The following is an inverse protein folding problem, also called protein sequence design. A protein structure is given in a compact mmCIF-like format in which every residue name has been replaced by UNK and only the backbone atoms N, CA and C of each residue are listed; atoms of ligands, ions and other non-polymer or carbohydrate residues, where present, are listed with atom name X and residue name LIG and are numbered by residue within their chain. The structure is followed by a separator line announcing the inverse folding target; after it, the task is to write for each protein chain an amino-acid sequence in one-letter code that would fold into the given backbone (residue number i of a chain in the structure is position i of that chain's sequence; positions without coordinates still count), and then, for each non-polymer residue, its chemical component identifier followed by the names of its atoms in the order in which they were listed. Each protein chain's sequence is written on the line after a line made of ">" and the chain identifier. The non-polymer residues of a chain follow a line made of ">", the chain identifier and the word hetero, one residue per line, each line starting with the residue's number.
data_IF_141638387941
#
_entry.id   IF_141638387941
#
_cell.length_a   1.000
_cell.length_b   1.000
_cell.length_c   1.000
_cell.angle_alpha   90.00
_cell.angle_beta   90.00
_cell.angle_gamma   90.00
#
_symmetry.space_group_name_H-M   'P 1'
#
loop_
_entity.id
_entity.type
_entity.pdbx_description
1 polymer ?
#
# COMPACT_ATOMS: atom_id res chain seq x y z
N UNK A 1 2.41 28.32 -6.10
CA UNK A 1 3.32 27.47 -5.03
C UNK A 1 4.42 26.69 -5.61
N UNK A 2 4.45 25.71 -6.56
CA UNK A 2 5.42 25.12 -7.22
C UNK A 2 6.87 25.71 -7.82
N UNK A 3 6.31 26.44 -8.38
CA UNK A 3 7.14 27.27 -9.54
C UNK A 3 8.50 28.22 -7.91
N UNK A 4 7.71 28.79 -7.21
CA UNK A 4 8.15 29.28 -6.05
C UNK A 4 9.16 28.09 -5.29
N UNK A 5 8.91 26.89 -4.90
CA UNK A 5 9.54 25.80 -4.35
C UNK A 5 10.77 25.10 -5.37
N UNK A 6 10.45 25.55 -6.76
CA UNK A 6 11.86 25.08 -7.24
C UNK A 6 12.68 25.89 -7.61
N UNK A 7 11.92 27.28 -7.54
CA UNK A 7 13.23 28.31 -7.19
C UNK A 7 14.24 28.51 -5.90
N UNK A 8 13.48 28.02 -5.22
CA UNK A 8 13.90 28.20 -3.80
C UNK A 8 15.01 27.07 -3.60
N UNK A 9 14.33 26.26 -4.13
CA UNK A 9 15.16 24.84 -4.15
C UNK A 9 16.86 24.57 -4.18
N UNK A 10 17.09 26.31 -5.34
CA UNK A 10 18.72 26.36 -5.77
C UNK A 10 18.89 27.84 -5.13
N UNK A 11 17.84 27.91 -3.57
CA UNK A 11 18.55 29.04 -2.76
C UNK A 11 18.71 28.78 -1.36
N UNK A 12 19.57 29.49 -1.10
CA UNK A 12 19.55 29.58 0.67
C UNK A 12 18.59 29.99 1.51
N UNK A 13 17.81 29.98 2.26
CA UNK A 13 16.70 30.61 2.72
C UNK A 13 16.14 30.04 3.68
N UNK A 14 16.51 30.74 4.90
CA UNK A 14 16.41 30.67 6.05
C UNK A 14 14.70 31.01 6.89
N UNK A 15 14.20 31.66 6.07
CA UNK A 15 12.57 32.33 6.17
C UNK A 15 12.93 34.18 7.12
N UNK A 16 13.93 34.52 7.73
CA UNK A 16 14.13 35.94 7.87
C UNK A 16 15.25 36.45 6.76
N UNK A 17 15.77 36.11 6.10
CA UNK A 17 16.95 36.78 4.98
C UNK A 17 16.77 36.71 3.71
N UNK A 18 16.76 37.67 3.21
CA UNK A 18 16.10 37.65 1.61
C UNK A 18 16.73 36.08 0.84
N UNK A 19 16.45 35.60 -0.06
CA UNK A 19 16.80 33.80 -0.38
C UNK A 19 18.20 34.53 -1.47
N UNK A 20 19.25 33.73 -1.05
CA UNK A 20 20.84 33.93 -2.26
C UNK A 20 20.65 32.68 -2.85
N UNK A 21 21.29 32.51 -4.15
CA UNK A 21 21.23 32.00 -5.13
C UNK A 21 22.66 30.86 -4.47
N UNK A 22 22.19 29.64 -4.85
CA UNK A 22 23.32 28.72 -4.04
C UNK A 22 23.30 27.75 -5.27
N UNK A 23 22.86 27.27 -6.40
CA UNK A 23 23.02 26.73 -7.69
C UNK A 23 22.49 25.36 -6.95
N UNK A 24 23.10 24.19 -6.94
CA UNK A 24 22.98 22.76 -7.00
C UNK A 24 23.72 22.55 -5.46
N UNK A 25 23.70 23.28 -4.58
CA UNK A 25 24.63 23.33 -3.55
C UNK A 25 23.45 22.61 -2.57
N UNK A 26 22.14 22.47 -2.28
CA UNK A 26 21.74 22.00 -1.37
C UNK A 26 21.07 20.54 -1.70
N UNK A 27 21.41 20.41 -3.29
CA UNK A 27 20.84 18.90 -3.71
C UNK A 27 22.43 18.18 -3.55
N UNK A 28 23.54 18.75 -3.62
CA UNK A 28 24.76 17.82 -3.37
C UNK A 28 25.03 17.77 -1.82
N UNK A 29 24.57 18.69 -0.62
CA UNK A 29 24.52 18.55 0.75
C UNK A 29 23.77 17.22 0.96
N UNK A 30 22.12 17.49 0.15
CA UNK A 30 21.32 16.63 0.29
C UNK A 30 21.94 15.09 0.29
N UNK A 31 22.50 15.09 -0.79
CA UNK A 31 22.79 13.47 -1.24
C UNK A 31 24.53 12.76 -0.49
N UNK A 32 25.61 13.82 -0.04
CA UNK A 32 26.41 13.87 0.44
C UNK A 32 26.65 13.39 1.79
N UNK A 33 26.09 14.86 2.53
CA UNK A 33 26.59 15.27 3.84
C UNK A 33 25.59 15.17 4.71
N UNK A 34 24.16 15.09 4.26
CA UNK A 34 22.83 14.25 5.05
C UNK A 34 22.66 13.20 5.59
N UNK A 35 23.20 12.50 6.81
CA UNK A 35 23.36 11.66 7.36
C UNK A 35 21.40 10.85 7.42
N UNK A 36 20.78 11.91 7.88
CA UNK A 36 19.75 11.79 8.29
C UNK A 36 18.88 11.21 6.90
N UNK A 37 18.65 12.06 6.18
CA UNK A 37 18.55 11.64 5.09
C UNK A 37 18.36 10.06 3.88
N UNK A 38 20.66 10.01 4.33
CA UNK A 38 20.74 9.04 3.36
C UNK A 38 20.56 8.12 4.46
N UNK A 39 20.63 7.80 5.49
CA UNK A 39 20.72 7.29 7.03
C UNK A 39 19.36 6.46 6.70
N UNK A 40 18.35 7.34 6.86
CA UNK A 40 16.41 6.94 7.51
C UNK A 40 15.70 7.33 6.31
N UNK A 41 15.78 8.62 5.41
CA UNK A 41 14.85 8.47 4.89
C UNK A 41 14.95 7.85 3.56
N UNK A 42 16.08 7.75 2.91
CA UNK A 42 16.30 6.81 1.92
C UNK A 42 15.71 5.29 1.54
N UNK A 43 16.12 4.78 2.61
CA UNK A 43 15.92 3.40 3.31
C UNK A 43 14.67 2.87 3.45
N UNK A 44 13.92 4.26 4.45
CA UNK A 44 12.87 3.88 4.67
C UNK A 44 11.60 4.31 3.42
N UNK A 45 11.74 5.15 2.59
CA UNK A 45 11.31 5.53 1.69
C UNK A 45 11.27 4.25 0.49
N UNK A 46 12.43 3.79 0.43
CA UNK A 46 12.11 2.52 -0.81
C UNK A 46 11.71 1.65 0.27
N UNK A 47 11.37 1.10 1.20
CA UNK A 47 11.03 -0.06 2.05
C UNK A 47 9.48 0.24 1.72
N UNK A 48 9.33 1.41 2.30
CA UNK A 48 7.77 1.66 1.57
C UNK A 48 7.14 1.60 0.34
N UNK A 49 7.88 1.91 -0.42
CA UNK A 49 7.25 2.06 -1.42
C UNK A 49 7.39 0.55 -2.47
N UNK A 50 8.47 -0.60 -1.96
CA UNK A 50 8.41 -1.69 -2.41
C UNK A 50 7.42 -1.89 -1.91
N UNK A 51 7.25 -2.17 -0.30
CA UNK A 51 5.87 -2.90 0.44
C UNK A 51 4.90 -2.50 -0.32
N UNK A 52 4.27 -1.50 -0.09
CA UNK A 52 3.02 -0.83 -0.77
C UNK A 52 2.75 -0.88 -2.23
N UNK A 53 3.58 -0.39 -2.90
CA UNK A 53 3.46 -0.40 -4.37
C UNK A 53 3.12 -1.66 -4.65
N UNK A 54 4.36 -2.29 -4.53
CA UNK A 54 4.36 -3.81 -5.32
C UNK A 54 4.05 -4.73 -4.52
N UNK A 55 3.60 -4.74 -2.89
CA UNK A 55 2.93 -5.51 -2.05
C UNK A 55 1.37 -5.33 -1.82
N UNK A 56 1.13 -4.06 -2.67
CA UNK A 56 -0.29 -3.64 -2.21
C UNK A 56 -0.96 -4.21 -3.87
N UNK A 57 -0.12 -3.84 -5.07
CA UNK A 57 -0.27 -4.50 -6.19
C UNK A 57 -0.40 -6.06 -6.20
N UNK A 58 0.48 -6.87 -5.75
CA UNK A 58 0.08 -8.06 -5.57
C UNK A 58 -0.98 -8.94 -4.73
N UNK A 59 -1.30 -7.80 -3.80
CA UNK A 59 -2.27 -8.12 -2.15
C UNK A 59 -3.37 -8.20 -3.21
N UNK A 60 -3.91 -7.13 -4.08
CA UNK A 60 -5.03 -6.77 -4.45
C UNK A 60 -5.32 -8.04 -5.75
N UNK A 61 -4.22 -8.29 -6.59
CA UNK A 61 -4.39 -9.51 -7.41
C UNK A 61 -5.10 -10.42 -6.56
N UNK A 62 -4.20 -11.13 -5.29
CA UNK A 62 -4.58 -12.44 -5.02
C UNK A 62 -6.10 -12.23 -4.11
N UNK A 63 -6.73 -10.95 -3.40
CA UNK A 63 -7.89 -10.54 -3.04
C UNK A 63 -8.32 -11.09 -4.32
N UNK A 64 -8.61 -10.04 -5.29
CA UNK A 64 -9.35 -10.17 -6.41
C UNK A 64 -9.83 -11.67 -7.20
N UNK A 65 -8.35 -12.09 -7.19
CA UNK A 65 -8.80 -13.85 -7.95
C UNK A 65 -9.77 -14.42 -6.83
N UNK A 66 -9.13 -14.17 -5.66
CA UNK A 66 -10.10 -15.43 -4.44
C UNK A 66 -11.35 -14.69 -4.00
N UNK A 67 -11.63 -13.49 -4.16
CA UNK A 67 -13.15 -12.61 -3.97
C UNK A 67 -13.85 -13.95 -5.85
N UNK A 68 -13.07 -13.65 -6.68
CA UNK A 68 -13.77 -13.99 -7.53
C UNK A 68 -14.62 -15.54 -7.84
N UNK A 69 -13.74 -16.31 -6.53
CA UNK A 69 -14.07 -17.96 -6.64
C UNK A 69 -15.45 -18.00 -6.23
N UNK A 70 -16.25 -16.41 -5.36
CA UNK A 70 -17.15 -16.71 -4.26
C UNK A 70 -18.40 -16.38 -5.56
N UNK A 71 -19.85 -16.81 -4.52
CA UNK A 71 -20.62 -16.21 -5.45
C UNK A 71 -21.37 -15.08 -5.84
N UNK A 72 -21.44 -14.53 -6.35
CA UNK A 72 -22.02 -13.36 -6.73
C UNK A 72 -22.28 -12.26 -5.57
N UNK A 73 -23.55 -12.51 -4.77
CA UNK A 73 -23.55 -11.69 -3.38
C UNK A 73 -22.43 -11.71 -2.47
N UNK A 74 -21.98 -12.95 -2.54
CA UNK A 74 -20.91 -13.01 -1.38
C UNK A 74 -19.48 -11.86 -1.87
N UNK A 75 -19.44 -11.85 -3.20
CA UNK A 75 -18.36 -11.64 -3.62
C UNK A 75 -18.22 -9.65 -3.54
N UNK A 76 -19.60 -9.61 -3.89
CA UNK A 76 -20.26 -8.03 -4.30
C UNK A 76 -20.21 -7.60 -2.64
N UNK A 77 -20.64 -8.35 -1.57
CA UNK A 77 -21.19 -7.40 -0.33
C UNK A 77 -18.74 -7.31 0.24
N UNK A 78 -18.17 -8.61 0.42
CA UNK A 78 -16.92 -8.87 0.64
C UNK A 78 -15.75 -7.44 -0.40
N UNK A 79 -16.45 -7.59 -1.34
CA UNK A 79 -15.85 -6.41 -2.47
C UNK A 79 -16.02 -4.78 -2.03
N UNK A 80 -17.22 -4.63 -1.61
CA UNK A 80 -17.17 -3.44 -1.16
C UNK A 80 -17.09 -3.25 0.64
N UNK A 81 -16.64 -4.30 1.11
CA UNK A 81 -15.91 -4.41 2.54
C UNK A 81 -14.76 -3.96 2.38
N UNK A 82 -14.30 -4.86 1.18
CA UNK A 82 -12.23 -4.56 0.93
C UNK A 82 -12.01 -3.56 -0.12
N UNK A 83 -13.09 -2.63 -0.43
CA UNK A 83 -12.94 -1.44 -1.05
C UNK A 83 -12.99 0.14 -0.27
N UNK A 84 -14.08 -0.20 0.15
CA UNK A 84 -14.48 0.65 1.38
C UNK A 84 -13.05 1.83 2.09
N UNK A 85 -12.27 1.12 2.45
CA UNK A 85 -11.12 2.29 3.53
C UNK A 85 -10.49 3.06 2.31
N UNK A 86 -10.57 2.55 0.82
CA UNK A 86 -9.62 3.74 -0.43
C UNK A 86 -10.91 4.78 0.04
N UNK A 87 -12.12 4.84 -0.05
CA UNK A 87 -13.19 5.90 -0.12
C UNK A 87 -13.12 6.70 1.09
N UNK A 88 -12.65 6.09 2.12
CA UNK A 88 -12.63 6.78 3.40
C UNK A 88 -11.82 8.13 3.37
N UNK A 89 -12.16 9.33 3.79
CA UNK A 89 -10.95 10.68 3.53
C UNK A 89 -9.77 10.37 4.92
N UNK A 90 -9.03 10.38 4.42
CA UNK A 90 -7.00 10.21 4.98
C UNK A 90 -7.34 10.64 6.49
N UNK A 91 -7.46 12.07 6.88
CA UNK A 91 -7.89 12.58 8.07
C UNK A 91 -8.89 11.73 9.26
N UNK A 92 -9.58 10.86 8.45
CA UNK A 92 -10.92 10.02 9.08
C UNK A 92 -10.10 8.42 9.27
N UNK A 93 -9.53 7.89 8.25
CA UNK A 93 -8.48 6.47 8.42
C UNK A 93 -7.48 6.75 9.46
N UNK A 94 -6.61 8.25 9.65
CA UNK A 94 -5.91 8.22 10.54
C UNK A 94 -5.96 8.29 11.99
N UNK A 95 -7.46 8.65 12.24
CA UNK A 95 -7.60 8.87 13.56
C UNK A 95 -8.66 7.12 13.49
N UNK A 96 -8.86 6.50 12.89
CA UNK A 96 -9.38 5.18 13.47
C UNK A 96 -8.00 4.47 13.86
N UNK A 97 -7.23 4.32 12.65
CA UNK A 97 -5.59 3.90 13.15
C UNK A 97 -4.87 4.40 14.44
N UNK A 98 -4.91 5.23 14.75
CA UNK A 98 -4.37 6.28 15.75
C UNK A 98 -5.24 5.76 17.22
N UNK A 99 -6.44 5.59 17.34
CA UNK A 99 -7.01 4.59 18.28
C UNK A 99 -6.43 2.86 18.31
N UNK A 100 -6.60 2.33 17.04
CA UNK A 100 -6.59 1.30 17.44
C UNK A 100 -5.20 1.01 17.50
N UNK A 101 -3.74 1.79 16.94
CA UNK A 101 -2.53 1.83 17.92
C UNK A 101 -2.12 2.49 18.67
N UNK A 102 -2.97 2.89 19.49
CA UNK A 102 -2.70 4.10 20.88
C UNK A 102 -1.45 2.68 21.72
N UNK A 103 -0.67 3.42 22.10
CA UNK A 103 0.59 2.73 22.77
C UNK A 103 0.47 3.11 24.39
N UNK A 104 -1.11 2.91 24.55
CA UNK A 104 -1.51 2.47 26.47
C UNK A 104 -1.50 1.47 26.65
N UNK A 105 -1.49 1.18 27.95
CA UNK A 105 -2.22 -0.10 28.62
C UNK A 105 -3.89 -0.48 27.97
N UNK A 106 -4.40 0.72 27.70
CA UNK A 106 -5.87 0.76 27.45
C UNK A 106 -5.98 0.96 25.66
N UNK A 107 -4.60 0.84 25.13
CA UNK A 107 -5.16 0.92 23.63
C UNK A 107 -5.63 -0.26 22.92
N UNK A 108 -6.28 -0.12 22.18
CA UNK A 108 -7.17 -1.37 21.52
C UNK A 108 -6.10 -2.59 21.22
N UNK A 109 -5.29 -2.67 20.09
CA UNK A 109 -4.81 -3.77 19.95
C UNK A 109 -3.90 -4.05 21.60
N UNK A 110 -3.36 -3.06 22.19
CA UNK A 110 -1.99 -3.55 23.18
C UNK A 110 -3.35 -4.60 23.95
N UNK A 111 -4.43 -3.61 24.73
CA UNK A 111 -5.27 -4.41 25.47
C UNK A 111 -5.33 -5.98 25.07
N UNK A 112 -6.06 -6.14 23.73
CA UNK A 112 -6.78 -7.69 23.15
C UNK A 112 -4.88 -8.52 23.04
N UNK A 113 -3.68 -8.31 22.80
CA UNK A 113 -2.52 -8.81 23.05
C UNK A 113 -2.07 -9.15 24.12
N UNK A 114 -2.33 -8.17 25.14
CA UNK A 114 -1.87 -8.66 26.47
C UNK A 114 -2.95 -9.73 27.39
N UNK A 115 -4.37 -9.50 26.81
CA UNK A 115 -5.38 -10.14 27.34
C UNK A 115 -5.10 -11.39 26.96
N UNK A 116 -4.52 -11.33 25.32
CA UNK A 116 -4.30 -13.23 24.72
C UNK A 116 -2.63 -13.27 25.62
N UNK A 117 -2.42 -13.02 26.32
CA UNK A 117 -0.80 -13.03 26.91
C UNK A 117 0.29 -13.04 25.85
N UNK A 118 0.22 -12.65 24.56
CA UNK A 118 1.49 -12.67 23.30
C UNK A 118 2.08 -11.26 24.01
N UNK A 119 1.90 -10.32 24.53
CA UNK A 119 2.39 -9.51 24.94
C UNK A 119 2.47 -9.22 26.52
N UNK A 120 3.86 -8.79 27.48
CA UNK A 120 3.69 -8.58 28.83
C UNK A 120 3.74 -7.02 28.91
N UNK A 121 4.10 -6.08 28.50
CA UNK A 121 4.19 -4.71 28.36
C UNK A 121 3.60 -4.10 27.09
N UNK A 122 2.70 -2.95 27.29
CA UNK A 122 2.15 -2.01 25.87
C UNK A 122 3.28 -1.64 24.87
N UNK A 123 3.24 -1.81 23.60
CA UNK A 123 3.83 -1.43 22.69
C UNK A 123 3.59 0.04 22.47
N UNK A 124 4.74 0.97 22.22
CA UNK A 124 4.15 2.20 21.62
C UNK A 124 4.11 2.32 20.15
N UNK A 125 2.93 1.58 19.47
CA UNK A 125 3.62 1.76 17.97
C UNK A 125 3.32 2.67 17.20
N UNK A 126 3.07 4.14 17.84
CA UNK A 126 3.16 5.16 16.62
C UNK A 126 4.64 5.61 17.20
N UNK A 127 4.76 6.09 18.49
CA UNK A 127 6.06 6.49 19.18
C UNK A 127 7.67 6.04 18.66
N UNK A 128 7.28 4.43 18.47
CA UNK A 128 8.92 3.75 18.54
C UNK A 128 8.86 3.74 17.02
N UNK A 129 10.55 3.53 16.54
CA UNK A 129 11.49 3.92 15.15
C UNK A 129 11.21 2.47 15.03
N UNK A 130 11.01 1.33 15.52
CA UNK A 130 10.87 -0.03 15.13
C UNK A 130 9.56 -0.12 14.74
N UNK A 131 8.35 0.17 15.07
CA UNK A 131 7.00 0.27 14.76
C UNK A 131 5.89 0.76 13.75
N UNK A 132 6.82 2.07 14.00
CA UNK A 132 6.16 3.38 13.13
C UNK A 132 5.89 2.82 11.49
N UNK A 133 7.24 1.96 10.85
CA UNK A 133 7.50 2.11 9.65
C UNK A 133 6.35 1.20 9.40
N UNK A 134 6.75 -0.27 9.88
CA UNK A 134 5.31 -1.62 9.85
C UNK A 134 4.22 -1.05 10.05
N UNK A 135 3.64 -0.55 11.12
CA UNK A 135 2.05 0.32 11.48
C UNK A 135 1.68 0.71 9.96
N UNK A 136 2.82 1.74 9.56
CA UNK A 136 2.50 3.23 7.98
C UNK A 136 2.60 1.77 6.74
N UNK A 137 2.96 0.69 6.78
CA UNK A 137 3.00 -0.21 5.66
C UNK A 137 1.33 -0.95 5.79
N UNK A 138 1.17 -1.40 7.03
CA UNK A 138 -0.14 -2.06 7.39
C UNK A 138 -1.27 -1.28 6.55
N UNK A 139 -1.46 0.24 7.18
CA UNK A 139 -2.70 1.26 6.95
C UNK A 139 -2.74 1.71 5.79
N UNK A 140 -1.45 1.48 4.85
CA UNK A 140 -1.29 1.99 3.82
C UNK A 140 -1.82 0.64 2.57
N UNK A 141 -1.58 -0.25 2.92
CA UNK A 141 -1.73 -1.85 1.88
C UNK A 141 -3.66 -1.86 2.52
N UNK A 142 -4.16 -1.80 3.57
CA UNK A 142 -5.05 -2.05 3.63
C UNK A 142 -6.28 -0.47 2.83
N UNK A 143 -5.63 0.23 3.01
CA UNK A 143 -5.78 1.46 1.66
C UNK A 143 -5.87 1.53 0.51
N UNK A 144 -5.13 0.71 0.24
CA UNK A 144 -4.74 1.08 -1.46
C UNK A 144 -5.66 -0.25 -1.83
N UNK A 145 -6.62 -0.64 -1.08
CA UNK A 145 -7.66 -1.54 -2.26
C UNK A 145 -8.60 -0.54 -2.82
N UNK A 146 -7.51 0.00 -4.03
CA UNK A 146 -8.77 1.00 -4.71
C UNK A 146 -9.32 0.52 -6.04
N UNK A 147 -9.64 1.55 -7.01
CA UNK A 147 -9.73 1.46 -8.46
C UNK A 147 -8.90 0.11 -9.00
N UNK A 148 -7.76 0.25 -8.94
CA UNK A 148 -6.96 -0.97 -9.90
C UNK A 148 -7.43 -2.22 -8.88
N UNK A 149 -7.69 -2.16 -7.52
CA UNK A 149 -8.47 -3.68 -6.99
C UNK A 149 -9.96 -4.07 -7.92
N UNK A 150 -10.93 -3.03 -7.68
CA UNK A 150 -11.55 -3.50 -8.31
C UNK A 150 -11.83 -3.78 -10.37
N UNK A 151 -10.75 -2.94 -10.71
CA UNK A 151 -10.59 -3.45 -11.75
C UNK A 151 -10.26 -4.81 -12.26
N UNK A 152 -9.21 -5.78 -11.64
CA UNK A 152 -8.71 -6.65 -11.67
C UNK A 152 -10.24 -7.50 -11.59
N UNK A 153 -10.76 -7.14 -10.14
CA UNK A 153 -11.97 -8.09 -10.12
C UNK A 153 -12.74 -8.50 -11.21
N UNK A 154 -13.10 -7.29 -11.96
CA UNK A 154 -13.96 -6.80 -12.84
C UNK A 154 -12.99 -7.54 -14.03
N UNK A 155 -11.50 -7.65 -14.26
CA UNK A 155 -11.16 -8.50 -15.04
C UNK A 155 -11.69 -9.66 -14.86
N UNK A 156 -10.82 -10.62 -13.80
CA UNK A 156 -10.88 -12.35 -13.61
C UNK A 156 -12.33 -12.82 -13.27
N UNK A 157 -13.61 -11.73 -13.45
CA UNK A 157 -15.11 -12.07 -13.23
C UNK A 157 -15.46 -12.15 -14.63
N UNK A 158 -14.95 -11.51 -15.80
CA UNK A 158 -15.07 -11.22 -17.07
C UNK A 158 -14.47 -12.61 -18.02
N UNK A 159 -13.12 -13.04 -17.63
CA UNK A 159 -12.62 -14.02 -18.19
C UNK A 159 -13.94 -15.26 -19.01
N UNK A 160 -13.86 -15.49 -20.05
CA UNK A 160 -14.76 -16.32 -20.35
C UNK A 160 -13.99 -18.14 -19.84
N UNK A 161 -15.23 -18.80 -19.64
CA UNK A 161 -15.28 -19.95 -18.51
C UNK A 161 -14.64 -21.01 -19.76
N UNK A 162 -15.19 -21.01 -20.67
CA UNK A 162 -14.47 -22.04 -21.91
C UNK A 162 -12.90 -21.01 -22.19
N UNK A 163 -12.16 -20.69 -21.67
CA UNK A 163 -10.89 -21.17 -21.52
C UNK A 163 -10.05 -21.63 -20.38
N UNK A 164 -10.79 -21.65 -19.58
CA UNK A 164 -10.36 -22.48 -18.29
C UNK A 164 -10.65 -23.94 -18.60
N UNK A 165 -11.79 -24.19 -18.97
CA UNK A 165 -12.35 -25.64 -19.58
C UNK A 165 -11.37 -26.11 -21.07
N UNK A 166 -11.43 -25.28 -21.66
CA UNK A 166 -10.07 -25.50 -22.78
C UNK A 166 -8.33 -26.20 -21.85
N UNK A 167 -8.17 -24.86 -20.94
CA UNK A 167 -6.89 -25.13 -20.49
C UNK A 167 -6.73 -26.46 -19.05
N UNK A 168 -7.72 -26.80 -18.84
CA UNK A 168 -7.97 -28.45 -18.48
C UNK A 168 -7.89 -29.37 -19.27
N UNK A 169 -8.30 -29.62 -20.43
CA UNK A 169 -8.00 -29.68 -21.66
C UNK A 169 -6.89 -30.28 -21.99
N UNK A 170 -5.99 -28.89 -22.21
CA UNK A 170 -4.47 -29.07 -22.62
C UNK A 170 -3.48 -29.10 -21.60
N UNK A 171 -4.45 -29.44 -20.23
CA UNK A 171 -3.37 -30.52 -19.36
C UNK A 171 -2.82 -29.33 -17.80
N UNK A 172 -3.93 -28.40 -17.79
CA UNK A 172 -3.30 -27.68 -16.59
C UNK A 172 -4.24 -28.51 -15.74
N UNK A 173 -3.38 -28.73 -14.21
CA UNK A 173 -3.72 -29.44 -13.21
C UNK A 173 -3.91 -28.67 -11.67
N UNK A 174 -3.69 -28.00 -11.56
CA UNK A 174 -3.34 -26.86 -10.71
C UNK A 174 -3.86 -24.76 -10.68
N UNK A 175 -4.35 -24.59 -9.25
CA UNK A 175 -4.89 -23.31 -9.39
C UNK A 175 -3.74 -22.20 -10.03
N UNK A 176 -2.36 -22.70 -9.60
CA UNK A 176 -1.27 -21.90 -9.68
C UNK A 176 -0.88 -21.87 -11.65
N UNK A 177 -0.92 -22.57 -11.85
CA UNK A 177 -0.86 -23.10 -13.44
C UNK A 177 -2.15 -22.18 -14.20
N UNK A 178 -3.87 -22.57 -13.55
CA UNK A 178 -4.60 -21.44 -13.72
C UNK A 178 -4.16 -20.12 -13.96
N UNK A 179 -4.33 -19.84 -13.02
CA UNK A 179 -3.11 -18.25 -12.54
C UNK A 179 -2.52 -18.10 -13.82
N UNK A 180 -1.25 -18.35 -13.65
CA UNK A 180 0.10 -18.00 -14.37
C UNK A 180 -0.36 -18.33 -16.45
N UNK A 181 -0.87 -19.20 -16.34
CA UNK A 181 -1.15 -19.58 -17.52
C UNK A 181 -2.68 -19.36 -18.49
N UNK A 182 -3.88 -18.81 -17.65
CA UNK A 182 -4.98 -18.78 -17.88
C UNK A 182 -5.34 -17.00 -17.43
N UNK A 183 -5.48 -17.01 -16.20
CA UNK A 183 -6.05 -15.73 -15.08
C UNK A 183 -4.96 -14.42 -15.86
N UNK A 184 -3.67 -14.27 -15.25
CA UNK A 184 -2.81 -13.58 -15.74
C UNK A 184 -2.68 -13.13 -17.35
N UNK A 185 -3.01 -14.07 -18.35
CA UNK A 185 -2.73 -13.11 -19.57
C UNK A 185 -4.18 -12.61 -20.24
N UNK A 186 -5.15 -13.15 -19.52
CA UNK A 186 -6.84 -13.03 -19.87
C UNK A 186 -6.81 -11.46 -19.69
N UNK A 187 -6.41 -11.10 -18.11
CA UNK A 187 -6.66 -9.67 -17.35
C UNK A 187 -5.05 -9.14 -17.49
N UNK A 188 -4.08 -8.92 -18.39
CA UNK A 188 -3.12 -8.12 -18.57
C UNK A 188 -4.07 -6.53 -18.85
N UNK A 189 -4.60 -6.15 -19.61
CA UNK A 189 -5.11 -5.04 -19.58
C UNK A 189 -5.37 -3.81 -17.90
N UNK A 190 -6.32 -4.93 -17.25
CA UNK A 190 -6.67 -4.84 -15.99
C UNK A 190 -5.92 -4.71 -14.99
N UNK A 191 -4.79 -5.34 -15.08
CA UNK A 191 -3.26 -5.49 -14.26
C UNK A 191 -2.88 -4.46 -14.28
N UNK A 192 -2.49 -4.67 -16.21
CA UNK A 192 -1.23 -2.89 -16.32
C UNK A 192 -2.63 -1.58 -15.35
N UNK A 193 -3.91 -1.13 -15.72
CA UNK A 193 -4.34 -0.45 -15.29
C UNK A 193 -4.28 -0.17 -13.73
N UNK A 194 -4.39 -1.47 -13.18
CA UNK A 194 -4.53 -1.62 -11.71
C UNK A 194 -2.59 -1.21 -11.18
N UNK A 195 -1.89 -1.58 -11.77
CA UNK A 195 -0.48 -0.95 -11.93
C UNK A 195 -0.13 0.26 -11.50
N UNK A 196 -0.75 1.16 -12.38
CA UNK A 196 -0.65 2.90 -12.98
C UNK A 196 -1.51 3.44 -11.91
N UNK A 197 -2.25 3.03 -11.38
CA UNK A 197 -3.43 3.27 -10.08
C UNK A 197 -2.74 2.94 -8.89
N UNK A 198 -1.92 2.50 -8.72
CA UNK A 198 -1.01 1.57 -7.36
C UNK A 198 -0.29 2.66 -6.85
#
# INVERSE_FOLDING_TARGET
>A
PVGAAILLSFSYFNTIEPPTFVGFQNYIDLFTTDATFLQYVVPNTITYAVFVGVGGYILSFFLAWSLSQLTHGVRSVMAIIIYSPSMTGGILISKIWAVIFDGSETGYLNYLLMDWGIISEPIKWLQSSDWLLPVMIIVALWSSMGVGFLSILSGITNVNKELYEAARVDGIKNRWQEIIYVTIPSVRPQMLFGAVMA
#
